data_IF_851081580013
#
_entry.id   IF_851081580013
#
_cell.length_a   1.000
_cell.length_b   1.000
_cell.length_c   1.000
_cell.angle_alpha   90.00
_cell.angle_beta   90.00
_cell.angle_gamma   90.00
#
_symmetry.space_group_name_H-M   'P 1'
#
loop_
_entity.id
_entity.type
_entity.pdbx_description
1 polymer ?
#
# COMPACT_ATOMS: atom_id res chain seq x y z
N UNK A 1 9.70 -16.59 -17.96
CA UNK A 1 8.81 -15.76 -17.99
C UNK A 1 6.83 -15.83 -17.82
N UNK A 2 6.42 -16.86 -18.09
CA UNK A 2 4.98 -17.00 -18.42
C UNK A 2 4.46 -16.91 -16.60
N UNK A 3 5.22 -18.10 -15.51
CA UNK A 3 5.08 -18.01 -14.27
C UNK A 3 4.96 -16.19 -13.70
N UNK A 4 5.47 -15.05 -14.11
CA UNK A 4 5.89 -14.28 -13.18
C UNK A 4 4.34 -13.23 -13.98
N UNK A 5 4.46 -13.47 -15.23
CA UNK A 5 2.84 -13.00 -15.49
C UNK A 5 1.84 -13.18 -15.42
N UNK A 6 1.86 -14.64 -15.22
CA UNK A 6 0.55 -15.14 -14.20
C UNK A 6 0.45 -14.45 -13.38
N UNK A 7 1.49 -14.57 -12.26
CA UNK A 7 1.19 -13.86 -10.76
C UNK A 7 0.88 -11.95 -10.88
N UNK A 8 1.73 -11.43 -11.67
CA UNK A 8 1.40 -10.19 -11.93
C UNK A 8 -0.28 -9.72 -11.74
N UNK A 9 -1.26 -10.77 -13.04
CA UNK A 9 -2.40 -10.71 -13.48
C UNK A 9 -3.25 -11.20 -12.22
N UNK A 10 -3.04 -12.27 -11.32
CA UNK A 10 -3.47 -12.24 -10.10
C UNK A 10 -3.16 -11.31 -9.18
N UNK A 11 -2.14 -10.67 -8.73
CA UNK A 11 -2.42 -9.64 -7.71
C UNK A 11 -2.82 -8.39 -8.03
N UNK A 12 -2.60 -7.82 -9.63
CA UNK A 12 -3.48 -6.81 -9.81
C UNK A 12 -4.99 -6.66 -10.36
N UNK A 13 -5.82 -8.01 -9.67
CA UNK A 13 -7.19 -8.27 -9.57
C UNK A 13 -7.42 -7.76 -8.21
N UNK A 14 -6.65 -8.08 -7.29
CA UNK A 14 -6.84 -8.14 -5.76
C UNK A 14 -6.28 -7.05 -4.72
N UNK A 15 -5.32 -6.24 -5.64
CA UNK A 15 -4.68 -5.27 -4.63
C UNK A 15 -5.82 -3.78 -4.35
N UNK A 16 -5.08 -3.92 -2.98
CA UNK A 16 -4.27 -4.23 -2.15
C UNK A 16 -5.02 -4.88 -1.38
N UNK A 17 -4.38 -6.13 -1.21
CA UNK A 17 -4.41 -7.21 -0.53
C UNK A 17 -3.37 -7.71 0.47
N UNK A 18 -3.54 -8.86 1.65
CA UNK A 18 -2.89 -9.69 2.38
C UNK A 18 -2.40 -10.55 2.06
N UNK A 19 -1.52 -11.34 1.62
CA UNK A 19 -0.67 -12.42 0.58
C UNK A 19 -1.27 -13.57 1.50
N UNK A 20 -1.93 -14.31 0.76
CA UNK A 20 -2.01 -15.80 0.90
C UNK A 20 -0.99 -16.65 0.11
N UNK A 21 -0.12 -17.32 0.58
CA UNK A 21 0.86 -17.65 -0.54
C UNK A 21 0.69 -18.58 -0.67
N UNK A 22 -0.34 -19.59 0.17
CA UNK A 22 -0.54 -20.81 0.04
C UNK A 22 -1.54 -20.99 -0.98
N UNK A 23 -2.70 -19.99 -1.17
CA UNK A 23 -3.15 -20.23 -2.28
C UNK A 23 -3.08 -19.55 -3.54
N UNK A 24 -2.16 -18.86 -3.41
CA UNK A 24 -1.41 -18.13 -4.97
C UNK A 24 -0.54 -19.26 -5.56
N UNK A 25 0.08 -20.21 -4.77
CA UNK A 25 1.19 -21.18 -4.69
C UNK A 25 0.03 -22.32 -5.66
N UNK A 26 -0.81 -22.57 -4.59
CA UNK A 26 -2.18 -23.30 -5.41
C UNK A 26 -2.40 -23.00 -7.17
N UNK A 27 -2.76 -21.41 -7.28
CA UNK A 27 -3.16 -21.33 -8.66
C UNK A 27 -2.16 -21.04 -9.75
N UNK A 28 -0.73 -21.00 -8.79
CA UNK A 28 0.54 -21.29 -9.85
C UNK A 28 1.08 -22.36 -9.76
N UNK A 29 0.26 -23.56 -9.55
CA UNK A 29 1.20 -24.78 -10.00
C UNK A 29 2.89 -24.52 -9.36
N UNK A 30 3.17 -24.18 -8.09
CA UNK A 30 4.20 -23.52 -7.52
C UNK A 30 4.12 -24.03 -6.47
N UNK A 31 5.80 -24.25 -5.78
CA UNK A 31 5.86 -24.40 -4.26
C UNK A 31 5.79 -23.05 -3.46
N UNK A 32 4.77 -23.11 -2.83
CA UNK A 32 4.75 -21.86 -1.65
C UNK A 32 6.25 -20.94 -1.21
N UNK A 33 7.28 -21.49 -1.43
CA UNK A 33 8.36 -21.56 -0.74
C UNK A 33 9.43 -20.64 -1.49
N UNK A 34 9.30 -20.34 -3.63
CA UNK A 34 9.57 -19.50 -4.00
C UNK A 34 8.61 -18.24 -3.88
N UNK A 35 7.41 -17.94 -3.89
CA UNK A 35 6.58 -17.16 -3.66
C UNK A 35 7.09 -15.86 -3.12
N UNK A 36 7.89 -15.58 -2.42
CA UNK A 36 8.31 -14.49 -1.93
C UNK A 36 9.31 -14.10 -2.80
N UNK A 37 10.44 -14.93 -3.54
CA UNK A 37 11.23 -14.54 -4.43
C UNK A 37 10.62 -14.03 -5.68
N UNK A 38 9.50 -14.55 -6.03
CA UNK A 38 8.62 -13.74 -7.49
C UNK A 38 7.91 -12.46 -6.58
N UNK A 39 7.61 -12.36 -6.12
CA UNK A 39 7.41 -10.87 -5.08
C UNK A 39 8.38 -9.97 -4.81
N UNK A 40 9.59 -10.34 -4.40
CA UNK A 40 10.77 -9.62 -4.44
C UNK A 40 11.04 -9.40 -5.58
N UNK A 41 11.34 -10.24 -7.17
CA UNK A 41 11.71 -9.66 -8.29
C UNK A 41 10.67 -8.82 -8.64
N UNK A 42 9.69 -8.75 -8.38
CA UNK A 42 8.45 -7.86 -9.06
C UNK A 42 8.30 -6.51 -8.37
N UNK A 43 8.64 -6.58 -7.17
CA UNK A 43 9.25 -5.35 -6.45
C UNK A 43 10.66 -4.43 -6.80
N UNK A 44 11.65 -5.21 -7.07
CA UNK A 44 12.71 -4.60 -7.75
C UNK A 44 12.61 -4.47 -9.21
N UNK A 45 11.42 -4.73 -9.95
CA UNK A 45 11.01 -4.73 -11.20
C UNK A 45 9.87 -3.41 -11.58
N UNK A 46 10.19 -3.31 -10.20
CA UNK A 46 8.95 -2.08 -9.69
C UNK A 46 7.57 -2.24 -10.56
N UNK A 47 7.22 -3.24 -10.65
CA UNK A 47 5.98 -3.76 -10.68
C UNK A 47 5.06 -3.64 -9.20
N UNK A 48 4.84 -3.48 -8.41
CA UNK A 48 4.25 -3.98 -6.73
C UNK A 48 5.13 -3.59 -5.86
N UNK A 49 4.69 -3.22 -4.83
CA UNK A 49 5.53 -2.73 -3.43
C UNK A 49 4.82 -3.64 -2.50
N UNK A 50 5.47 -4.19 -1.36
CA UNK A 50 5.04 -4.66 0.19
C UNK A 50 5.42 -3.66 0.65
N UNK A 51 3.94 -3.79 1.46
CA UNK A 51 3.78 -3.05 2.56
C UNK A 51 3.95 -3.92 4.21
N UNK A 52 4.98 -3.46 5.09
CA UNK A 52 5.43 -4.28 6.09
C UNK A 52 4.59 -4.09 7.02
N UNK A 53 4.46 -4.70 8.39
CA UNK A 53 3.84 -4.67 9.62
C UNK A 53 4.87 -3.80 10.25
N UNK A 54 4.03 -2.76 11.28
CA UNK A 54 4.87 -1.78 12.13
C UNK A 54 5.18 -2.70 13.54
N UNK A 55 5.26 -3.78 14.05
CA UNK A 55 5.31 -4.72 15.38
C UNK A 55 6.67 -4.46 15.47
N UNK A 56 7.26 -4.29 16.94
CA UNK A 56 8.68 -4.65 17.80
C UNK A 56 8.14 -6.24 17.92
N UNK A 57 8.91 -6.82 17.01
CA UNK A 57 9.56 -8.11 17.23
C UNK A 57 10.26 -9.16 16.39
N UNK A 58 11.13 -9.69 16.68
CA UNK A 58 12.05 -10.06 16.46
C UNK A 58 11.47 -10.88 14.31
N UNK A 59 10.60 -11.84 15.16
CA UNK A 59 9.23 -12.55 14.05
C UNK A 59 8.65 -12.18 13.22
N UNK A 60 8.46 -11.08 13.70
CA UNK A 60 7.51 -10.31 12.80
C UNK A 60 8.17 -9.03 12.81
N UNK A 61 9.38 -8.83 12.24
CA UNK A 61 10.13 -7.99 11.47
C UNK A 61 9.97 -8.44 10.42
N UNK A 62 9.32 -7.81 8.73
CA UNK A 62 9.55 -8.17 7.78
C UNK A 62 8.18 -9.24 7.48
N UNK A 63 7.26 -9.31 8.67
CA UNK A 63 6.28 -10.27 7.83
C UNK A 63 5.31 -8.79 6.78
N UNK A 64 4.88 -9.32 5.63
CA UNK A 64 4.02 -8.47 4.97
C UNK A 64 2.64 -8.40 5.29
N UNK A 65 2.72 -7.36 5.23
CA UNK A 65 0.98 -6.27 5.61
C UNK A 65 0.11 -6.70 4.33
N UNK A 66 0.65 -6.19 3.58
CA UNK A 66 -0.78 -5.65 2.23
C UNK A 66 0.57 -5.90 1.08
N UNK A 67 0.42 -6.41 -0.08
CA UNK A 67 0.77 -5.87 -1.42
C UNK A 67 -0.03 -5.05 -2.34
N UNK A 68 0.77 -3.86 -2.73
CA UNK A 68 0.44 -3.20 -3.54
C UNK A 68 0.82 -3.15 -4.93
N UNK A 69 0.27 -2.68 -5.73
CA UNK A 69 0.70 -2.07 -7.34
C UNK A 69 1.39 -0.94 -6.94
N UNK A 70 3.14 -1.19 -7.13
CA UNK A 70 3.71 -0.29 -7.39
C UNK A 70 3.37 1.74 -7.47
N UNK A 71 2.53 1.74 -8.54
CA UNK A 71 2.19 2.94 -8.53
C UNK A 71 0.79 2.88 -8.89
N UNK A 72 -0.12 3.96 -9.03
CA UNK A 72 -1.37 4.29 -10.14
C UNK A 72 -1.64 4.21 -11.07
N UNK A 73 -0.48 4.61 -11.94
CA UNK A 73 -0.64 4.06 -13.69
C UNK A 73 -0.63 2.57 -14.05
N UNK A 74 0.17 1.88 -13.47
CA UNK A 74 -0.21 0.36 -13.14
C UNK A 74 -1.53 -0.43 -12.27
N UNK A 75 -1.89 0.09 -11.56
CA UNK A 75 -3.38 0.48 -10.94
C UNK A 75 -4.76 0.51 -12.43
N UNK A 76 -4.74 1.42 -12.63
CA UNK A 76 -5.51 2.24 -13.96
C UNK A 76 -5.36 1.03 -15.27
N UNK A 77 -3.92 0.67 -15.52
CA UNK A 77 -3.52 -0.25 -16.35
C UNK A 77 -3.65 -1.95 -16.46
N UNK A 78 -4.11 -2.36 -15.01
CA UNK A 78 -4.60 -3.51 -15.14
C UNK A 78 -5.66 -3.69 -14.64
N UNK A 79 -6.02 -2.82 -13.69
CA UNK A 79 -7.64 -2.96 -13.43
C UNK A 79 -8.82 -1.98 -13.96
N UNK A 80 -8.14 -1.21 -14.84
CA UNK A 80 -9.05 -0.52 -15.89
C UNK A 80 -9.93 0.72 -14.78
N UNK A 81 -10.85 1.29 -15.75
CA UNK A 81 -11.91 2.19 -15.36
C UNK A 81 -12.39 1.98 -13.56
N UNK A 82 -12.78 0.58 -13.99
CA UNK A 82 -13.79 -0.01 -12.39
C UNK A 82 -12.34 0.04 -11.16
N UNK A 83 -11.08 0.31 -11.48
CA UNK A 83 -10.67 0.70 -10.22
C UNK A 83 -10.53 1.10 -8.98
N UNK A 84 -11.05 0.91 -7.71
CA UNK A 84 -11.22 1.44 -6.46
C UNK A 84 -10.50 3.11 -6.03
N UNK A 85 -11.14 4.01 -6.34
CA UNK A 85 -10.33 5.01 -5.75
C UNK A 85 -9.57 4.72 -4.29
N UNK A 86 -10.00 4.44 -3.51
CA UNK A 86 -9.88 4.26 -1.83
C UNK A 86 -8.34 3.37 -2.04
N UNK A 87 -8.03 2.62 -3.06
CA UNK A 87 -6.77 2.00 -3.20
C UNK A 87 -5.95 2.51 -4.28
N UNK A 88 -6.55 3.66 -5.35
CA UNK A 88 -5.25 4.64 -5.87
C UNK A 88 -4.69 5.60 -5.21
N UNK A 89 -5.59 6.12 -3.86
CA UNK A 89 -5.28 7.19 -2.79
C UNK A 89 -4.24 6.51 -2.25
N UNK A 90 -4.62 5.38 -1.14
CA UNK A 90 -3.57 4.78 -0.43
C UNK A 90 -2.07 4.26 -1.67
N UNK A 91 -2.32 3.48 -2.55
CA UNK A 91 -1.17 3.24 -3.31
C UNK A 91 -0.37 4.35 -4.02
N UNK A 92 -0.67 5.89 -4.06
CA UNK A 92 -0.07 6.95 -4.59
C UNK A 92 0.84 7.18 -2.99
N UNK A 93 0.14 7.58 -2.09
CA UNK A 93 0.79 7.89 -0.62
C UNK A 93 1.69 7.51 -0.36
N UNK A 94 1.46 6.03 -0.40
CA UNK A 94 2.63 4.36 -0.02
C UNK A 94 3.88 4.79 -1.01
N UNK A 95 3.26 4.85 -2.53
CA UNK A 95 4.42 5.32 -3.78
C UNK A 95 5.33 6.04 -3.57
N UNK A 96 4.80 7.20 -2.95
CA UNK A 96 5.18 8.92 -3.11
C UNK A 96 6.06 8.66 -1.63
N UNK A 97 5.84 8.12 -0.62
CA UNK A 97 6.23 8.42 0.76
C UNK A 97 7.34 7.01 1.16
N UNK A 98 7.29 6.17 0.18
CA UNK A 98 8.30 4.68 0.58
C UNK A 98 9.53 5.83 -0.51
N UNK A 99 9.73 6.49 -0.83
CA UNK A 99 11.12 7.08 -1.35
C UNK A 99 11.96 7.48 -0.36
N UNK A 100 11.57 8.42 0.61
CA UNK A 100 11.72 9.37 0.96
C UNK A 100 11.87 8.83 2.95
N UNK A 101 10.88 7.68 3.17
CA UNK A 101 10.63 7.75 4.52
C UNK A 101 9.95 6.05 4.68
N UNK A 102 10.15 5.40 6.12
CA UNK A 102 10.00 3.59 6.38
C UNK A 102 8.57 3.88 6.89
N UNK A 103 7.78 3.51 5.27
CA UNK A 103 6.20 3.51 5.47
C UNK A 103 5.90 1.62 5.83
N UNK A 104 5.09 1.65 7.02
CA UNK A 104 4.47 0.48 7.41
C UNK A 104 2.88 0.65 7.72
N UNK A 105 2.26 -0.48 7.78
CA UNK A 105 1.13 -0.66 8.18
C UNK A 105 0.93 -0.27 9.46
N UNK A 106 -0.24 0.53 9.72
CA UNK A 106 -0.45 0.99 11.17
C UNK A 106 -1.80 -0.46 11.67
N UNK A 107 -1.34 -0.19 12.98
CA UNK A 107 -2.80 -0.99 13.46
C UNK A 107 -3.77 -0.24 13.79
N UNK A 108 -3.54 0.92 13.85
CA UNK A 108 -4.95 1.30 13.93
C UNK A 108 -5.73 2.12 12.71
N UNK A 109 -5.00 2.69 11.81
CA UNK A 109 -5.46 3.50 10.46
C UNK A 109 -4.49 2.85 9.25
N UNK A 110 -4.15 3.10 8.26
CA UNK A 110 -3.38 3.10 7.01
C UNK A 110 -2.31 2.98 7.03
N UNK A 111 -1.48 3.82 7.93
CA UNK A 111 0.09 3.68 7.67
C UNK A 111 0.51 4.30 8.67
N UNK A 112 1.76 3.77 9.12
CA UNK A 112 2.82 4.70 9.94
C UNK A 112 3.53 5.08 9.13
N UNK A 113 4.28 6.40 8.86
CA UNK A 113 5.60 6.59 8.51
C UNK A 113 6.27 7.39 9.84
N UNK A 114 7.04 7.09 10.03
CA UNK A 114 8.51 7.63 10.85
C UNK A 114 7.98 7.96 11.92
N UNK A 115 6.88 6.85 12.72
CA UNK A 115 6.07 7.41 14.00
C UNK A 115 4.85 8.38 13.98
N UNK A 116 4.57 8.60 13.23
CA UNK A 116 3.33 9.43 12.83
C UNK A 116 1.89 8.38 11.93
N UNK A 117 0.80 8.64 12.19
CA UNK A 117 -0.36 7.64 11.86
C UNK A 117 -1.27 8.80 10.51
N UNK A 118 -1.00 8.25 9.61
CA UNK A 118 -1.99 9.29 8.32
C UNK A 118 -3.09 7.89 8.41
N UNK A 119 -4.09 8.18 8.27
CA UNK A 119 -5.71 7.94 7.59
C UNK A 119 -5.78 8.56 6.08
N UNK A 120 -5.86 8.00 5.01
CA UNK A 120 -6.01 8.21 3.92
C UNK A 120 -7.57 8.22 3.06
N UNK A 121 -8.00 8.99 2.28
CA UNK A 121 -9.64 9.08 2.11
C UNK A 121 -9.84 10.04 1.13
N UNK A 122 -10.85 10.56 0.71
CA UNK A 122 -11.64 11.48 0.11
C UNK A 122 -12.27 12.50 0.33
N UNK A 123 -12.22 13.49 -0.11
CA UNK A 123 -12.77 15.19 0.65
C UNK A 123 -14.12 14.73 2.22
N UNK A 124 -14.73 13.76 2.14
CA UNK A 124 -15.63 13.68 3.50
C UNK A 124 -14.70 12.49 4.40
N UNK A 125 -13.32 12.44 4.37
CA UNK A 125 -12.86 11.62 5.53
C UNK A 125 -12.77 12.17 6.64
N UNK A 126 -13.43 11.39 8.07
CA UNK A 126 -13.10 12.30 9.08
C UNK A 126 -12.35 11.51 10.10
N UNK A 127 -12.06 12.25 11.27
CA UNK A 127 -11.33 11.83 12.08
C UNK A 127 -11.59 10.86 13.27
N UNK A 128 -12.84 10.08 13.22
CA UNK A 128 -13.21 9.41 14.24
C UNK A 128 -11.85 8.04 13.92
N UNK A 129 -11.57 7.55 13.29
CA UNK A 129 -10.60 6.27 13.79
C UNK A 129 -8.90 6.93 14.31
N UNK A 130 -8.55 8.48 14.18
CA UNK A 130 -7.40 8.65 14.68
C UNK A 130 -7.81 9.46 16.01
N UNK A 131 -9.37 9.91 15.97
CA UNK A 131 -9.49 10.90 17.52
C UNK A 131 -8.76 10.49 18.87
N UNK A 132 -8.45 9.37 19.39
CA UNK A 132 -7.31 9.66 20.29
C UNK A 132 -5.83 8.93 20.27
N UNK A 133 -5.28 9.30 18.76
CA UNK A 133 -3.77 8.78 18.30
C UNK A 133 -3.48 10.50 18.12
N UNK A 134 -2.17 10.21 19.37
CA UNK A 134 -1.35 11.29 19.13
C UNK A 134 -0.55 10.85 18.13
N UNK A 135 -0.12 12.65 17.42
CA UNK A 135 0.94 12.76 16.60
C UNK A 135 0.38 11.63 14.54
N UNK A 136 -1.10 12.00 15.01
CA UNK A 136 -2.10 11.56 13.55
C UNK A 136 -2.88 12.54 12.19
N UNK A 137 -2.48 12.07 11.23
CA UNK A 137 -3.06 13.47 10.16
C UNK A 137 -4.23 12.10 9.45
N UNK A 138 -5.03 13.43 9.23
CA UNK A 138 -6.01 12.99 8.11
C UNK A 138 -5.16 13.46 6.60
N UNK A 139 -5.55 12.35 5.54
CA UNK A 139 -4.49 12.81 4.08
C UNK A 139 -5.73 12.73 3.75
N UNK A 140 -6.22 14.19 2.46
CA UNK A 140 -7.81 14.37 1.97
C UNK A 140 -7.12 14.40 0.37
N UNK A 141 -7.84 13.25 -0.14
CA UNK A 141 -7.96 13.75 -1.85
C UNK A 141 -9.34 14.53 -2.29
N UNK A 142 -9.17 15.71 -3.26
CA UNK A 142 -10.47 16.57 -3.74
C UNK A 142 -10.15 17.46 -2.55
N UNK A 143 -9.33 17.72 -2.13
CA UNK A 143 -8.96 19.51 -1.23
C UNK A 143 -7.92 20.45 -1.83
N UNK A 144 -8.33 21.40 -2.32
CA UNK A 144 -6.63 22.29 -2.11
C UNK A 144 -5.74 22.73 -1.01
N UNK A 145 -6.75 22.90 0.37
CA UNK A 145 -5.88 23.69 1.26
C UNK A 145 -5.94 21.90 2.36
N UNK A 146 -4.88 22.23 3.04
CA UNK A 146 -5.00 21.58 4.68
C UNK A 146 -5.27 22.44 5.74
N UNK A 147 -5.88 21.87 6.86
CA UNK A 147 -6.30 22.56 8.09
C UNK A 147 -6.18 21.93 9.35
N UNK A 148 -5.48 22.41 10.21
CA UNK A 148 -5.11 21.54 11.27
C UNK A 148 -4.52 20.63 11.10
N UNK A 149 -4.58 19.05 11.16
CA UNK A 149 -3.80 17.87 11.01
C UNK A 149 -4.25 17.45 9.84
N UNK A 150 -5.26 18.65 8.98
CA UNK A 150 -5.53 17.84 7.72
C UNK A 150 -4.62 17.60 6.21
N UNK A 151 -3.86 16.93 5.88
CA UNK A 151 -3.12 16.97 4.56
C UNK A 151 -3.65 17.17 2.92
N UNK A 152 -3.80 17.95 2.02
CA UNK A 152 -4.17 17.42 0.99
C UNK A 152 -3.25 16.33 0.38
N UNK A 153 -4.09 15.44 -0.52
CA UNK A 153 -2.93 14.01 -0.75
C UNK A 153 -1.78 14.05 -1.96
N UNK A 154 -2.08 14.93 -2.57
CA UNK A 154 -1.74 16.05 -4.03
C UNK A 154 0.00 16.26 -3.51
N UNK A 155 -0.51 17.11 -2.47
CA UNK A 155 1.21 17.40 -1.16
C UNK A 155 2.02 16.50 -1.36
N UNK A 156 1.54 15.04 -1.41
CA UNK A 156 2.79 13.99 -1.28
C UNK A 156 3.59 13.86 -1.94
N UNK A 157 2.44 14.79 -3.64
CA UNK A 157 3.95 14.31 -4.78
C UNK A 157 4.27 15.29 -5.33
N UNK A 158 4.72 16.17 -4.11
CA UNK A 158 6.12 16.97 -4.46
C UNK A 158 7.50 16.91 -3.86
N UNK A 159 7.39 15.51 -2.82
CA UNK A 159 8.49 15.62 -2.08
C UNK A 159 9.90 15.18 -2.83
N UNK A 160 10.03 15.37 -3.48
CA UNK A 160 11.58 15.63 -4.30
C UNK A 160 12.74 15.58 -3.58
#
# INVERSE_FOLDING_TARGET
SQKLKQLLAIIAKSVPFKPNYSKIASIMGVSRDVLPDYILYMERAGLVNRLFTATTGIRELGKVAKIYLNNTNLAYALGGANTDIGNIRETFFFNQLSVKADVRESPVSDFLVDGFTFEIGGRKKGAKQIADTGNAYIVKDDIEFGFANTIPLHHFGMLY
#
